data_IF_943419577448
#
_entry.id   IF_943419577448
#
_cell.length_a   1.000
_cell.length_b   1.000
_cell.length_c   1.000
_cell.angle_alpha   90.00
_cell.angle_beta   90.00
_cell.angle_gamma   90.00
#
_symmetry.space_group_name_H-M   'P 1'
#
loop_
_entity.id
_entity.type
_entity.pdbx_description
1 polymer ?
#
# COMPACT_ATOMS: atom_id res chain seq x y z
N UNK A 1 -12.50 11.48 25.16
CA UNK A 1 -11.13 10.75 25.08
C UNK A 1 -10.60 9.83 24.42
N UNK A 2 -11.24 9.13 23.64
CA UNK A 2 -10.80 8.09 22.95
C UNK A 2 -10.32 9.00 21.90
N UNK A 3 -10.98 10.20 21.26
CA UNK A 3 -10.80 10.85 20.01
C UNK A 3 -9.81 12.01 20.36
N UNK A 4 -9.08 11.83 21.27
CA UNK A 4 -7.94 12.53 21.63
C UNK A 4 -6.92 11.65 21.22
N UNK A 5 -7.02 10.29 21.80
CA UNK A 5 -6.01 9.07 21.68
C UNK A 5 -5.98 9.30 19.82
N UNK A 6 -7.12 9.07 18.91
CA UNK A 6 -7.22 8.83 18.01
C UNK A 6 -6.41 9.59 17.16
N UNK A 7 -6.27 11.06 16.77
CA UNK A 7 -5.86 12.30 17.15
C UNK A 7 -4.47 11.98 16.75
N UNK A 8 -3.66 11.83 18.23
CA UNK A 8 -2.50 11.18 18.75
C UNK A 8 -1.80 10.35 17.30
N UNK A 9 -2.33 8.96 17.76
CA UNK A 9 -2.24 8.10 16.78
C UNK A 9 -1.89 8.58 15.38
N UNK A 10 -2.89 9.27 14.73
CA UNK A 10 -3.14 9.93 13.52
C UNK A 10 -1.84 10.61 13.39
N UNK A 11 -1.78 11.65 14.09
CA UNK A 11 -0.16 12.45 13.90
C UNK A 11 1.10 11.27 13.97
N UNK A 12 1.07 10.97 14.81
CA UNK A 12 2.42 9.67 14.96
C UNK A 12 2.41 8.81 13.82
N UNK A 13 1.37 8.51 12.99
CA UNK A 13 1.63 6.84 12.17
C UNK A 13 1.52 8.54 10.63
N UNK A 14 1.14 9.12 10.56
CA UNK A 14 1.36 10.61 9.35
C UNK A 14 2.94 11.28 9.77
N UNK A 15 3.37 11.07 10.89
CA UNK A 15 5.05 11.62 11.06
C UNK A 15 5.78 9.63 10.35
N UNK A 16 5.83 8.83 10.95
CA UNK A 16 6.28 7.74 10.71
C UNK A 16 5.87 7.47 9.10
N UNK A 17 4.88 7.88 7.84
CA UNK A 17 4.32 7.08 7.00
C UNK A 17 5.37 7.98 6.32
N UNK A 18 5.73 9.81 6.79
CA UNK A 18 6.72 10.72 5.92
C UNK A 18 7.93 10.59 6.24
N UNK A 19 8.47 10.10 7.16
CA UNK A 19 9.65 9.67 7.61
C UNK A 19 9.93 8.39 7.30
N UNK A 20 9.47 7.07 7.01
CA UNK A 20 9.82 6.10 6.29
C UNK A 20 10.38 6.27 5.11
N UNK A 21 9.59 7.16 4.60
CA UNK A 21 10.33 7.53 2.77
C UNK A 21 10.12 6.42 1.89
N UNK A 22 9.28 6.81 0.79
CA UNK A 22 9.02 5.89 -0.35
C UNK A 22 7.83 4.81 0.01
N UNK A 23 8.22 4.13 1.25
CA UNK A 23 8.00 3.00 1.74
C UNK A 23 6.72 3.05 2.87
N UNK A 24 6.28 3.97 3.32
CA UNK A 24 4.96 3.85 4.02
C UNK A 24 3.43 3.20 3.57
N UNK A 25 3.61 3.19 2.52
CA UNK A 25 2.42 2.24 1.66
C UNK A 25 2.00 1.30 2.46
N UNK A 26 3.08 -0.22 2.42
CA UNK A 26 2.96 -1.20 3.44
C UNK A 26 2.31 -1.35 4.82
N UNK A 27 2.29 -0.20 5.57
CA UNK A 27 2.19 0.55 6.89
C UNK A 27 0.35 1.09 6.75
N UNK A 28 0.35 1.63 5.45
CA UNK A 28 -0.91 2.07 5.30
C UNK A 28 -2.49 1.47 5.27
N UNK A 29 -2.45 0.35 4.98
CA UNK A 29 -3.62 -0.38 4.43
C UNK A 29 -4.11 -1.07 6.17
N UNK A 30 -2.75 -1.89 6.79
CA UNK A 30 -3.20 -1.98 8.24
C UNK A 30 -3.39 -1.08 9.11
N UNK A 31 -3.08 0.25 8.70
CA UNK A 31 -3.40 0.86 9.74
C UNK A 31 -4.83 1.58 9.65
N UNK A 32 -5.11 1.73 8.42
CA UNK A 32 -6.45 2.18 8.01
C UNK A 32 -7.31 1.10 8.37
N UNK A 33 -6.98 -0.48 8.13
CA UNK A 33 -7.93 -0.93 8.77
C UNK A 33 -7.92 -1.66 10.37
N UNK A 34 -6.62 -1.66 10.93
CA UNK A 34 -6.63 -2.18 12.24
C UNK A 34 -7.21 -1.00 13.27
N UNK A 35 -6.67 0.44 12.76
CA UNK A 35 -6.74 1.13 13.85
C UNK A 35 -7.87 2.28 13.46
N UNK A 36 -8.30 2.85 11.82
CA UNK A 36 -9.42 3.82 12.01
C UNK A 36 -10.52 2.66 11.46
N UNK A 37 -10.60 1.22 11.82
CA UNK A 37 -11.22 0.00 11.34
C UNK A 37 -12.35 0.81 10.29
N UNK A 38 -11.63 1.04 9.32
CA UNK A 38 -12.30 1.09 7.90
C UNK A 38 -12.18 -0.03 7.01
N UNK A 39 -13.38 -0.09 6.29
CA UNK A 39 -13.12 -1.54 5.63
C UNK A 39 -12.45 -1.68 4.30
N UNK A 40 -11.49 -3.02 4.32
CA UNK A 40 -10.44 -3.22 3.58
C UNK A 40 -10.48 -2.82 2.27
N UNK A 41 -11.92 -2.99 1.57
CA UNK A 41 -11.77 -2.40 0.26
C UNK A 41 -11.58 -0.84 0.31
N UNK A 42 -12.22 -0.27 1.17
CA UNK A 42 -11.82 1.23 1.31
C UNK A 42 -10.60 1.31 1.48
N UNK A 43 -10.23 1.04 2.66
CA UNK A 43 -8.66 0.95 3.07
C UNK A 43 -7.77 1.19 1.68
N UNK A 44 -8.27 0.17 0.69
CA UNK A 44 -6.69 -0.04 -0.25
C UNK A 44 -7.04 1.35 -0.98
N UNK A 45 -8.34 1.50 -1.39
CA UNK A 45 -8.28 3.09 -2.10
C UNK A 45 -7.81 4.26 -1.82
N UNK A 46 -8.13 4.14 -0.34
CA UNK A 46 -7.33 5.53 0.72
C UNK A 46 -6.10 5.24 0.68
N UNK A 47 -5.36 4.00 0.42
CA UNK A 47 -4.45 3.94 1.05
C UNK A 47 -3.07 4.32 -0.38
N UNK A 48 -3.93 4.24 -1.79
CA UNK A 48 -3.43 4.24 -2.66
C UNK A 48 -3.22 6.31 -3.36
N UNK A 49 -4.53 6.47 -2.72
CA UNK A 49 -4.60 8.08 -2.53
C UNK A 49 -3.30 8.82 -1.65
N UNK A 50 -3.62 7.76 -1.08
CA UNK A 50 -2.15 9.12 0.00
C UNK A 50 -1.04 8.41 -0.15
N UNK A 51 -0.62 6.93 -0.88
CA UNK A 51 0.66 7.07 -1.38
C UNK A 51 1.17 8.07 -1.79
N UNK A 52 -0.07 8.28 -3.61
CA UNK A 52 -0.01 8.80 -4.35
C UNK A 52 0.54 10.11 -4.17
N UNK A 53 -0.28 10.88 -3.38
CA UNK A 53 -0.37 12.22 -2.84
C UNK A 53 1.57 12.25 -2.27
N UNK A 54 1.69 11.42 -1.28
CA UNK A 54 3.08 11.94 -0.35
C UNK A 54 3.96 11.26 -1.89
N UNK A 55 4.19 10.08 -2.33
CA UNK A 55 4.89 9.98 -3.49
C UNK A 55 5.00 11.17 -4.36
N UNK A 56 4.19 12.15 -4.92
CA UNK A 56 4.75 13.15 -5.35
C UNK A 56 4.78 14.63 -5.34
N UNK A 57 4.54 14.64 -3.46
CA UNK A 57 5.33 15.72 -3.10
C UNK A 57 7.18 15.46 -2.35
N UNK A 58 6.63 14.33 -2.66
CA UNK A 58 8.07 13.31 -1.78
C UNK A 58 9.41 13.68 -3.45
N UNK A 59 8.79 13.39 -4.97
CA UNK A 59 9.66 13.59 -6.25
C UNK A 59 9.77 14.69 -5.92
N UNK A 60 8.44 16.18 -5.97
CA UNK A 60 8.57 17.66 -6.04
C UNK A 60 9.96 18.32 -4.97
N UNK A 61 10.06 17.50 -3.71
CA UNK A 61 11.11 17.61 -3.12
C UNK A 61 12.67 17.63 -3.04
N UNK A 62 12.67 15.78 -3.63
CA UNK A 62 13.68 15.44 -4.80
C UNK A 62 14.62 16.16 -5.54
N UNK A 63 13.52 16.73 -6.43
CA UNK A 63 13.61 17.15 -7.74
C UNK A 63 14.70 18.70 -7.03
N UNK A 64 14.00 19.32 -6.35
CA UNK A 64 14.65 20.25 -5.86
C UNK A 64 16.11 20.55 -5.01
N UNK A 65 16.11 18.99 -4.76
CA UNK A 65 17.36 18.90 -4.41
C UNK A 65 18.20 18.55 -5.42
N UNK A 66 17.88 18.24 -6.51
CA UNK A 66 19.02 17.62 -7.81
C UNK A 66 19.12 15.97 -7.54
N UNK A 67 18.45 15.82 -6.40
CA UNK A 67 18.49 13.94 -6.25
C UNK A 67 17.96 12.92 -7.36
N UNK A 68 17.13 13.62 -8.31
CA UNK A 68 16.39 12.50 -8.76
C UNK A 68 16.97 12.48 -10.22
N UNK A 69 17.20 11.04 -10.84
CA UNK A 69 17.48 10.68 -11.79
C UNK A 69 16.45 10.39 -12.58
N UNK A 70 15.68 10.86 -13.61
CA UNK A 70 14.99 10.56 -14.14
C UNK A 70 14.89 9.25 -15.11
N UNK A 71 16.40 9.10 -15.16
CA UNK A 71 16.21 7.73 -16.18
C UNK A 71 16.03 6.46 -15.43
N UNK A 72 16.41 6.75 -14.35
CA UNK A 72 16.37 5.36 -13.41
C UNK A 72 14.75 5.60 -12.89
N UNK A 73 14.31 6.58 -12.75
CA UNK A 73 12.88 6.38 -12.59
C UNK A 73 12.15 6.17 -14.11
N UNK A 74 12.44 6.41 -15.15
CA UNK A 74 11.67 5.52 -16.24
C UNK A 74 11.72 4.24 -16.46
N UNK A 75 12.86 3.99 -16.03
CA UNK A 75 13.53 2.32 -16.49
C UNK A 75 12.30 1.74 -15.01
N UNK A 76 12.17 2.05 -14.06
CA UNK A 76 11.54 1.44 -12.73
C UNK A 76 9.67 1.67 -13.03
N UNK A 77 9.35 2.65 -13.65
CA UNK A 77 8.03 2.96 -13.54
C UNK A 77 7.49 2.31 -14.73
N UNK A 78 8.07 2.14 -16.33
CA UNK A 78 7.45 1.79 -17.42
C UNK A 78 7.49 0.01 -17.18
N UNK A 79 8.39 -0.49 -16.71
CA UNK A 79 7.96 -1.90 -16.49
C UNK A 79 7.02 -2.28 -15.42
N UNK A 80 6.88 -1.42 -14.60
CA UNK A 80 6.11 -2.22 -13.05
C UNK A 80 4.76 -1.75 -13.08
N UNK A 81 4.57 -0.77 -14.57
CA UNK A 81 3.38 -0.49 -14.87
C UNK A 81 2.44 -1.51 -15.81
N UNK A 82 3.35 -1.75 -16.91
CA UNK A 82 3.30 -2.98 -17.61
C UNK A 82 2.74 -3.94 -16.82
N UNK A 83 3.96 -4.69 -15.48
CA UNK A 83 3.56 -6.04 -14.84
C UNK A 83 2.30 -5.71 -14.18
N UNK A 84 2.06 -4.88 -13.81
CA UNK A 84 0.69 -4.47 -13.04
C UNK A 84 -0.61 -4.92 -13.73
N UNK A 85 0.01 -4.04 -15.65
CA UNK A 85 -1.50 -4.00 -16.52
C UNK A 85 -1.90 -5.76 -16.97
N UNK A 86 -0.61 -6.27 -16.77
CA UNK A 86 -0.60 -7.54 -17.64
C UNK A 86 -1.03 -8.33 -16.21
N UNK A 87 -0.88 -8.22 -15.37
CA UNK A 87 -1.15 -8.92 -13.73
C UNK A 87 -2.51 -8.78 -13.85
N UNK A 88 -3.18 -7.64 -13.67
CA UNK A 88 -4.86 -7.24 -13.58
C UNK A 88 -5.79 -7.70 -14.63
N UNK A 89 -5.40 -7.80 -15.77
CA UNK A 89 -5.88 -8.34 -17.41
C UNK A 89 -5.85 -9.74 -17.52
N UNK A 90 -5.11 -10.17 -17.26
CA UNK A 90 -4.74 -11.69 -17.54
C UNK A 90 -4.47 -12.73 -16.42
N UNK A 91 -3.73 -12.24 -15.24
CA UNK A 91 -4.02 -13.36 -14.13
C UNK A 91 -4.73 -13.25 -13.08
N UNK A 92 -5.25 -11.83 -12.66
CA UNK A 92 -6.46 -11.57 -12.21
C UNK A 92 -8.05 -12.52 -12.72
N UNK A 93 -8.41 -12.27 -13.77
CA UNK A 93 -9.05 -13.11 -14.03
C UNK A 93 -9.24 -14.77 -14.49
N UNK A 94 -8.14 -14.95 -14.15
CA UNK A 94 -7.93 -16.45 -14.36
C UNK A 94 -7.44 -17.05 -12.99
N UNK A 95 -7.87 -16.27 -12.05
CA UNK A 95 -7.73 -16.46 -10.40
C UNK A 95 -9.02 -17.25 -10.76
N UNK A 96 -9.31 -18.46 -9.86
CA UNK A 96 -10.63 -19.22 -9.14
C UNK A 96 -11.03 -17.84 -8.12
N UNK A 97 -12.03 -17.06 -8.17
CA UNK A 97 -12.86 -16.43 -6.86
C UNK A 97 -13.25 -16.97 -6.06
N UNK A 98 -13.02 -18.15 -5.62
CA UNK A 98 -13.41 -19.12 -4.56
C UNK A 98 -11.80 -19.79 -4.66
N UNK A 99 -10.77 -19.70 -3.73
CA UNK A 99 -9.94 -20.66 -3.33
C UNK A 99 -10.57 -21.53 -2.53
N UNK A 100 -10.85 -22.37 -3.17
CA UNK A 100 -11.15 -23.74 -2.75
C UNK A 100 -9.90 -24.32 -1.59
N UNK A 101 -10.21 -23.27 -0.07
CA UNK A 101 -9.66 -24.02 0.92
C UNK A 101 -9.42 -25.72 1.00
N UNK A 102 -8.67 -26.19 0.15
CA UNK A 102 -9.18 -27.85 0.16
C UNK A 102 -8.86 -28.26 1.78
N UNK A 103 -9.86 -28.37 2.34
CA UNK A 103 -10.00 -29.17 4.13
C UNK A 103 -9.06 -29.78 4.39
N UNK A 104 -8.29 -30.64 3.31
CA UNK A 104 -6.72 -30.78 3.80
C UNK A 104 -6.06 -29.88 4.30
N UNK A 105 -5.55 -28.69 4.50
CA UNK A 105 -4.82 -27.86 5.60
C UNK A 105 -5.09 -28.27 6.82
N UNK A 106 -6.49 -28.54 7.24
CA UNK A 106 -6.87 -28.45 8.46
C UNK A 106 -6.83 -29.71 9.44
N UNK A 107 -6.69 -30.73 8.24
CA UNK A 107 -6.21 -32.28 8.75
C UNK A 107 -4.55 -32.42 9.31
N UNK A 108 -3.82 -32.10 8.45
CA UNK A 108 -2.50 -31.99 8.93
C UNK A 108 -2.14 -31.27 10.31
N UNK A 109 -2.69 -30.26 10.65
CA UNK A 109 -2.51 -30.18 12.18
C UNK A 109 -2.97 -30.41 12.96
N UNK A 110 -3.83 -31.63 12.86
CA UNK A 110 -4.25 -32.56 14.30
C UNK A 110 -3.69 -33.90 14.34
N UNK A 111 -2.62 -33.57 13.97
CA UNK A 111 -2.23 -35.47 13.66
C UNK A 111 -0.33 -34.99 14.31
#
# INVERSE_FOLDING_TARGET
MIDVIGYISAIIIGIILSLVGSGGSILTIPVLVYIFTIEPILATTYSLFIVGVTAFFGVIKNIKKGNVDFKIGLIFTLPSLLSIYFTRRFILPSLPQKLKLQRTFIIKLMN
#
